data_IF_423501549115
#
_entry.id   IF_423501549115
#
_cell.length_a   1.000
_cell.length_b   1.000
_cell.length_c   1.000
_cell.angle_alpha   90.00
_cell.angle_beta   90.00
_cell.angle_gamma   90.00
#
_symmetry.space_group_name_H-M   'P 1'
#
loop_
_entity.id
_entity.type
_entity.pdbx_description
1 polymer ?
#
# COMPACT_ATOMS: atom_id res chain seq x y z
N UNK A 1 -3.23 15.45 8.66
CA UNK A 1 -2.66 15.60 6.97
C UNK A 1 -2.92 17.21 7.45
N UNK A 2 -1.47 17.83 6.59
CA UNK A 2 -1.73 19.45 7.04
C UNK A 2 -2.31 19.68 5.16
N UNK A 3 -2.83 21.04 5.29
CA UNK A 3 -2.95 21.78 4.08
C UNK A 3 -1.55 22.12 3.13
N UNK A 4 -1.48 21.64 1.66
CA UNK A 4 -0.09 22.03 1.36
C UNK A 4 -1.15 22.46 -0.03
N UNK A 5 0.34 23.31 -1.00
CA UNK A 5 0.19 24.31 -2.37
C UNK A 5 1.46 23.69 -3.15
N UNK A 6 1.48 24.13 -4.27
CA UNK A 6 2.56 23.75 -5.69
C UNK A 6 2.06 24.02 -6.66
N UNK A 7 3.16 25.54 -6.96
CA UNK A 7 2.50 25.88 -8.15
C UNK A 7 1.57 27.15 -8.28
N UNK A 8 1.64 27.60 -9.27
CA UNK A 8 0.79 29.22 -9.27
C UNK A 8 -0.34 28.77 -10.80
N UNK A 9 -1.69 28.93 -10.36
CA UNK A 9 -3.05 28.36 -11.11
C UNK A 9 -2.66 29.55 -12.43
N UNK A 10 -2.23 29.04 -13.10
CA UNK A 10 -2.60 30.28 -14.62
C UNK A 10 -4.05 31.31 -14.86
N UNK A 11 -4.00 31.96 -15.51
CA UNK A 11 -5.44 32.52 -15.95
C UNK A 11 -6.06 31.13 -17.16
N UNK A 12 -7.25 30.76 -17.00
CA UNK A 12 -8.20 29.51 -18.11
C UNK A 12 -7.50 28.66 -17.73
N UNK A 13 -6.67 28.16 -16.86
CA UNK A 13 -6.41 26.57 -15.92
C UNK A 13 -7.81 25.85 -15.58
N UNK A 14 -7.83 24.80 -16.27
CA UNK A 14 -9.04 23.78 -16.30
C UNK A 14 -8.85 23.15 -14.42
N UNK A 15 -10.21 23.53 -13.78
CA UNK A 15 -10.12 22.85 -12.45
C UNK A 15 -10.66 21.60 -12.76
N UNK A 16 -9.92 20.63 -11.42
CA UNK A 16 -10.78 19.34 -10.70
C UNK A 16 -11.09 19.81 -9.07
N UNK A 17 -11.73 19.15 -8.82
CA UNK A 17 -11.77 18.93 -7.20
C UNK A 17 -12.33 18.08 -6.90
N UNK A 18 -10.74 17.46 -5.61
CA UNK A 18 -11.32 15.94 -5.35
C UNK A 18 -11.77 16.07 -4.05
N UNK A 19 -13.03 15.57 -3.93
CA UNK A 19 -14.50 15.81 -2.87
C UNK A 19 -14.37 15.13 -1.67
N UNK A 20 -14.58 15.30 -0.84
CA UNK A 20 -15.28 13.97 0.47
C UNK A 20 -16.62 13.75 0.02
N UNK A 21 -16.99 12.46 0.35
CA UNK A 21 -18.22 11.94 0.17
C UNK A 21 -19.81 12.86 0.71
N UNK A 22 -19.32 13.85 1.49
CA UNK A 22 -20.35 15.08 1.81
C UNK A 22 -20.15 16.17 0.66
N UNK A 23 -19.31 16.16 -0.43
CA UNK A 23 -19.15 16.77 -1.45
C UNK A 23 -17.93 18.19 -1.15
N UNK A 24 -17.49 18.28 0.06
CA UNK A 24 -16.26 19.49 0.95
C UNK A 24 -15.04 19.10 -0.23
N UNK A 25 -14.59 19.69 -0.51
CA UNK A 25 -13.47 19.88 -1.47
C UNK A 25 -12.10 19.52 -1.17
N UNK A 26 -11.84 18.53 -1.28
CA UNK A 26 -10.54 18.28 -0.11
C UNK A 26 -8.63 18.60 -0.52
N UNK A 27 -8.92 18.86 -1.99
CA UNK A 27 -7.53 18.94 -3.01
C UNK A 27 -8.40 19.78 -4.40
N UNK A 28 -8.13 20.65 -4.72
CA UNK A 28 -7.78 20.98 -5.91
C UNK A 28 -6.96 21.15 -6.55
N UNK A 29 -6.81 21.03 -8.17
CA UNK A 29 -6.06 20.44 -9.62
C UNK A 29 -6.02 21.48 -10.49
N UNK A 30 -5.36 22.41 -10.51
CA UNK A 30 -5.89 23.06 -12.04
C UNK A 30 -4.73 22.53 -13.16
N UNK A 31 -5.22 22.12 -14.17
CA UNK A 31 -4.91 21.42 -15.35
C UNK A 31 -4.58 22.49 -16.74
N UNK A 32 -3.71 22.12 -17.27
CA UNK A 32 -3.42 22.53 -18.76
C UNK A 32 -4.88 22.36 -19.67
N UNK A 33 -5.30 21.00 -19.66
CA UNK A 33 -6.65 20.66 -20.07
C UNK A 33 -7.01 20.36 -19.54
N UNK A 34 -8.77 20.08 -19.97
CA UNK A 34 -9.64 19.57 -19.57
C UNK A 34 -9.45 18.53 -18.98
N UNK A 35 -9.48 18.07 -17.55
CA UNK A 35 -9.75 16.83 -16.97
C UNK A 35 -10.78 15.61 -17.72
N UNK A 36 -10.76 14.54 -17.54
CA UNK A 36 -10.94 13.24 -17.70
C UNK A 36 -11.65 13.42 -19.56
N UNK A 37 -11.29 13.82 -20.44
CA UNK A 37 -11.43 14.11 -21.57
C UNK A 37 -11.43 12.40 -22.41
N UNK A 38 -12.15 11.64 -21.75
CA UNK A 38 -11.78 10.42 -22.15
C UNK A 38 -12.74 9.85 -24.18
N UNK A 39 -11.77 9.29 -24.54
CA UNK A 39 -11.84 9.30 -25.59
C UNK A 39 -12.28 7.41 -26.26
N UNK A 40 -11.83 6.30 -25.20
CA UNK A 40 -12.33 4.93 -25.41
C UNK A 40 -12.33 4.50 -24.13
N UNK A 41 -12.82 3.14 -23.69
CA UNK A 41 -13.00 2.16 -22.55
C UNK A 41 -12.60 0.43 -22.97
N UNK A 42 -12.04 -0.23 -22.84
CA UNK A 42 -12.10 -1.37 -22.37
C UNK A 42 -12.50 -1.95 -21.05
N UNK A 43 -13.29 -2.45 -20.84
CA UNK A 43 -13.33 -3.36 -19.18
C UNK A 43 -12.64 -4.83 -19.64
N UNK A 44 -11.46 -4.58 -18.65
CA UNK A 44 -10.80 -6.27 -18.40
C UNK A 44 -10.94 -7.13 -17.25
N UNK A 45 -11.91 -7.21 -17.11
CA UNK A 45 -12.34 -8.10 -15.86
C UNK A 45 -11.92 -7.30 -14.15
N UNK A 46 -12.04 -8.34 -13.41
CA UNK A 46 -11.50 -8.36 -11.95
C UNK A 46 -10.39 -9.87 -12.07
N UNK A 47 -9.36 -9.85 -11.94
CA UNK A 47 -8.43 -11.22 -11.32
C UNK A 47 -9.28 -11.93 -10.25
N UNK A 48 -9.36 -12.88 -11.28
CA UNK A 48 -10.02 -14.11 -10.41
C UNK A 48 -8.90 -14.77 -9.23
N UNK A 49 -8.76 -14.17 -8.66
CA UNK A 49 -7.70 -14.58 -7.44
C UNK A 49 -8.54 -15.93 -6.18
N UNK A 50 -8.21 -17.04 -6.58
CA UNK A 50 -9.08 -18.10 -5.52
C UNK A 50 -9.13 -17.73 -4.06
N UNK A 51 -9.25 -17.02 -3.32
CA UNK A 51 -9.39 -16.64 -1.87
C UNK A 51 -9.76 -17.87 -0.97
N UNK A 52 -9.00 -18.54 0.09
CA UNK A 52 -9.68 -19.53 0.58
C UNK A 52 -9.15 -19.16 2.13
N UNK A 53 -10.47 -19.22 3.00
CA UNK A 53 -10.02 -18.92 4.66
C UNK A 53 -8.92 -19.89 5.02
N UNK A 54 -8.54 -19.19 5.86
CA UNK A 54 -7.09 -19.77 6.84
C UNK A 54 -7.41 -20.93 7.44
N UNK A 55 -7.31 -21.82 6.86
CA UNK A 55 -7.76 -23.44 7.91
C UNK A 55 -6.77 -24.04 7.29
N UNK A 56 -6.49 -25.30 8.04
CA UNK A 56 -6.88 -24.41 10.16
C UNK A 56 -6.59 -23.71 10.26
N UNK A 57 -7.29 -22.60 11.33
CA UNK A 57 -7.22 -21.64 12.04
C UNK A 57 -5.78 -21.39 12.84
N UNK A 58 -4.44 -21.13 12.23
CA UNK A 58 -3.42 -20.94 12.88
C UNK A 58 -2.80 -20.01 11.98
N UNK A 59 -1.77 -19.60 12.62
CA UNK A 59 -0.70 -18.40 12.33
C UNK A 59 0.20 -19.00 11.12
N UNK A 60 0.13 -17.85 10.49
CA UNK A 60 1.01 -18.24 9.22
C UNK A 60 2.58 -17.70 9.19
N UNK A 61 3.44 -18.03 8.12
CA UNK A 61 4.76 -17.32 7.88
C UNK A 61 4.49 -16.88 5.94
N UNK A 62 4.30 -16.00 5.47
CA UNK A 62 4.50 -15.99 4.06
C UNK A 62 5.68 -15.25 3.64
N UNK A 63 6.83 -16.34 3.37
CA UNK A 63 7.49 -16.04 2.31
C UNK A 63 7.75 -15.26 1.43
N UNK A 64 7.93 -14.12 1.60
CA UNK A 64 7.63 -13.12 0.18
C UNK A 64 8.94 -13.09 -0.14
N UNK A 65 9.91 -12.84 -0.01
CA UNK A 65 11.40 -13.16 -1.18
C UNK A 65 11.68 -14.45 -1.48
N UNK A 66 10.71 -15.65 -1.85
CA UNK A 66 10.83 -16.95 -2.68
C UNK A 66 9.74 -15.70 -3.82
N UNK A 67 9.18 -14.97 -4.00
CA UNK A 67 8.73 -14.77 -5.61
C UNK A 67 9.59 -13.92 -6.22
N UNK A 68 9.51 -13.99 -7.18
CA UNK A 68 10.35 -13.31 -8.21
C UNK A 68 10.31 -12.23 -8.58
N UNK A 69 11.65 -11.87 -9.04
CA UNK A 69 11.72 -10.13 -9.60
C UNK A 69 11.21 -10.43 -11.07
N UNK A 70 10.82 -8.89 -11.19
CA UNK A 70 9.91 -9.10 -12.11
C UNK A 70 9.11 -8.01 -12.37
N UNK A 71 8.22 -8.00 -13.58
CA UNK A 71 6.85 -7.18 -14.08
C UNK A 71 6.68 -5.45 -13.67
N UNK A 72 5.77 -5.32 -13.03
CA UNK A 72 5.51 -3.92 -12.61
C UNK A 72 4.79 -3.94 -11.33
N UNK A 73 4.70 -2.37 -10.52
CA UNK A 73 3.24 -2.17 -9.16
C UNK A 73 2.73 -2.69 -9.62
N UNK A 74 1.92 -2.51 -10.44
CA UNK A 74 0.48 -2.68 -10.74
C UNK A 74 -0.25 -3.92 -11.14
N UNK A 75 0.46 -4.56 -12.21
CA UNK A 75 -0.01 -5.36 -13.40
C UNK A 75 0.11 -6.81 -12.63
N UNK A 76 1.45 -7.19 -11.64
CA UNK A 76 1.90 -7.79 -11.60
C UNK A 76 2.47 -8.22 -10.13
N UNK A 77 1.21 -7.46 -9.49
CA UNK A 77 1.38 -7.81 -7.73
C UNK A 77 0.72 -8.66 -7.94
N UNK A 78 0.74 -9.28 -6.49
CA UNK A 78 0.38 -10.78 -6.55
C UNK A 78 -0.43 -10.48 -5.29
N UNK A 79 -1.56 -10.89 -5.36
CA UNK A 79 -2.18 -10.66 -4.28
C UNK A 79 -2.21 -12.08 -3.17
N UNK A 80 -1.64 -11.80 -1.36
CA UNK A 80 -1.06 -12.98 -0.85
C UNK A 80 -2.54 -13.07 0.54
N UNK A 81 -2.51 -11.91 0.57
CA UNK A 81 -3.78 -12.18 1.82
C UNK A 81 -5.20 -11.16 1.17
N UNK A 82 -6.42 -11.13 1.48
CA UNK A 82 -7.66 -10.00 1.74
C UNK A 82 -8.92 -10.17 2.35
N UNK A 83 -9.43 -9.74 2.48
CA UNK A 83 -11.06 -9.67 3.04
C UNK A 83 -11.82 -8.97 2.18
N UNK A 84 -13.08 -8.38 2.70
CA UNK A 84 -14.09 -7.36 1.95
C UNK A 84 -13.51 -5.94 1.75
N UNK A 85 -12.77 -5.26 3.23
CA UNK A 85 -12.16 -4.13 3.34
C UNK A 85 -10.62 -4.38 2.82
N UNK A 86 -9.86 -5.23 2.76
CA UNK A 86 -8.36 -5.01 3.00
C UNK A 86 -7.64 -5.88 1.89
N UNK A 87 -7.17 -5.56 1.20
CA UNK A 87 -5.99 -6.48 0.73
C UNK A 87 -4.59 -6.29 0.68
N UNK A 88 -3.73 -7.50 0.72
CA UNK A 88 -2.28 -6.82 0.74
C UNK A 88 -1.47 -7.65 -0.51
N UNK A 89 -1.06 -7.09 -1.07
CA UNK A 89 -0.35 -7.70 -2.47
C UNK A 89 1.15 -7.31 -2.30
N UNK A 90 1.96 -8.21 -2.58
CA UNK A 90 3.67 -8.38 -2.66
C UNK A 90 3.63 -7.90 -4.41
N UNK A 91 4.81 -7.43 -4.91
CA UNK A 91 5.94 -7.16 -6.26
C UNK A 91 6.96 -6.87 -5.92
N UNK A 92 7.91 -7.67 -6.80
CA UNK A 92 9.51 -6.56 -6.79
C UNK A 92 9.52 -6.45 -8.45
N UNK A 93 8.93 -5.16 -8.64
CA UNK A 93 9.04 -4.58 -10.13
C UNK A 93 10.38 -4.27 -10.28
N UNK A 94 10.66 -4.21 -11.35
CA UNK A 94 11.80 -4.02 -12.33
C UNK A 94 11.82 -3.43 -13.75
N UNK A 95 10.47 -2.98 -13.69
CA UNK A 95 9.95 -2.15 -14.63
C UNK A 95 8.98 -1.08 -14.47
N UNK A 96 9.14 0.25 -15.06
CA UNK A 96 7.69 1.21 -14.48
C UNK A 96 5.96 0.48 -14.81
N UNK A 97 5.39 0.83 -14.31
CA UNK A 97 4.12 0.38 -14.40
C UNK A 97 3.13 1.26 -15.05
N UNK A 98 2.22 0.77 -15.85
CA UNK A 98 1.21 1.71 -16.57
C UNK A 98 0.60 2.98 -15.87
N UNK A 99 0.55 3.79 -16.16
CA UNK A 99 -0.46 4.65 -15.78
C UNK A 99 -1.91 4.23 -14.81
N UNK A 100 -2.19 4.75 -13.59
CA UNK A 100 -3.26 3.93 -12.46
C UNK A 100 -3.85 4.81 -11.66
N UNK A 101 -4.94 4.51 -11.58
CA UNK A 101 -6.03 4.93 -10.47
C UNK A 101 -6.53 4.48 -10.12
N UNK A 102 -6.67 4.22 -8.49
CA UNK A 102 -7.38 3.29 -8.03
C UNK A 102 -8.35 4.42 -7.53
N UNK A 103 -10.10 3.63 -7.61
CA UNK A 103 -11.05 4.32 -7.37
C UNK A 103 -11.85 4.20 -5.94
N UNK A 104 -11.43 2.73 -6.13
CA UNK A 104 -11.85 1.91 -4.60
C UNK A 104 -11.89 2.23 -3.01
N UNK A 105 -10.11 2.62 -2.65
CA UNK A 105 -9.54 2.71 -2.02
C UNK A 105 -7.56 3.48 -1.36
N UNK A 106 -7.86 3.77 -0.32
CA UNK A 106 -6.23 4.00 -0.80
C UNK A 106 -5.42 3.11 -0.28
N UNK A 107 -4.03 3.01 -0.81
CA UNK A 107 -3.18 2.42 -1.29
C UNK A 107 -1.93 2.68 0.00
N UNK A 108 -1.49 1.99 0.89
CA UNK A 108 -0.49 1.78 1.46
C UNK A 108 0.54 1.24 0.82
N UNK A 109 1.66 2.04 -0.16
CA UNK A 109 2.84 1.03 -0.04
C UNK A 109 4.43 0.94 0.81
N UNK A 110 4.86 0.17 1.12
CA UNK A 110 5.65 0.09 1.99
C UNK A 110 6.61 -0.89 1.10
N UNK A 111 7.78 -0.02 0.90
CA UNK A 111 9.15 -0.37 0.17
C UNK A 111 9.90 -0.85 1.38
N UNK A 112 10.29 -2.48 1.13
CA UNK A 112 10.95 -3.34 1.67
C UNK A 112 12.50 -3.41 0.86
N UNK A 113 12.64 -3.18 -0.24
CA UNK A 113 14.21 -3.05 -0.70
C UNK A 113 13.95 -2.59 -2.10
N UNK A 114 15.18 -1.85 -2.72
CA UNK A 114 15.44 -1.11 -3.82
C UNK A 114 14.87 0.47 -3.37
N UNK A 115 15.18 1.42 -4.55
CA UNK A 115 14.40 2.36 -4.58
C UNK A 115 13.74 2.52 -5.90
N UNK A 116 12.64 3.44 -5.89
CA UNK A 116 11.73 4.03 -7.19
C UNK A 116 11.41 5.54 -7.01
N UNK A 117 10.23 5.47 -8.07
CA UNK A 117 9.60 7.08 -7.86
C UNK A 117 8.46 7.06 -7.95
N UNK A 118 7.46 7.03 -7.27
CA UNK A 118 6.02 7.58 -7.92
C UNK A 118 5.91 9.13 -8.56
N UNK A 119 5.35 8.62 -9.45
CA UNK A 119 5.12 9.74 -10.01
C UNK A 119 3.69 10.06 -10.39
N UNK A 120 2.93 11.28 -10.20
CA UNK A 120 1.82 11.26 -9.88
C UNK A 120 1.24 12.43 -10.42
N UNK A 121 -0.01 13.09 -10.81
CA UNK A 121 -0.87 14.44 -11.28
C UNK A 121 -0.08 15.47 -9.90
N UNK A 122 0.05 15.22 -8.51
CA UNK A 122 0.49 15.65 -7.52
C UNK A 122 1.74 16.07 -7.83
N UNK A 123 2.73 15.60 -9.13
CA UNK A 123 4.09 15.77 -8.89
C UNK A 123 4.98 14.04 -8.58
N UNK A 124 5.97 14.34 -8.54
CA UNK A 124 7.14 13.58 -8.64
C UNK A 124 7.37 13.35 -6.45
N UNK A 125 7.41 11.51 -6.21
CA UNK A 125 8.50 11.71 -4.89
C UNK A 125 9.08 10.48 -4.90
N UNK A 126 10.10 10.71 -4.96
CA UNK A 126 11.76 9.74 -4.79
C UNK A 126 11.70 8.75 -2.99
N UNK A 127 11.66 7.43 -3.65
CA UNK A 127 11.24 6.76 -2.32
C UNK A 127 12.56 5.05 -2.10
N UNK A 128 12.67 4.91 -1.21
CA UNK A 128 13.53 3.60 -0.88
C UNK A 128 13.00 2.87 -0.01
N UNK A 129 14.44 1.69 0.00
CA UNK A 129 14.21 0.65 1.33
C UNK A 129 14.00 1.72 2.78
N UNK A 130 12.64 0.61 3.19
CA UNK A 130 12.33 1.93 4.72
C UNK A 130 10.94 2.81 4.47
N UNK A 131 10.68 3.00 3.52
CA UNK A 131 9.81 4.16 3.05
C UNK A 131 8.45 3.51 3.11
N UNK A 132 7.52 4.33 4.05
CA UNK A 132 5.95 4.21 3.65
C UNK A 132 5.42 5.12 2.74
N UNK A 133 4.40 4.57 1.98
CA UNK A 133 3.83 5.63 0.73
C UNK A 133 2.36 5.41 1.24
N UNK A 134 1.78 6.23 1.11
CA UNK A 134 0.01 6.95 0.83
C UNK A 134 -0.01 7.62 -0.47
N UNK A 135 -0.65 6.47 -0.80
CA UNK A 135 -1.57 7.24 -2.30
C UNK A 135 -2.90 7.12 -2.39
N UNK A 136 -3.20 8.21 -1.91
CA UNK A 136 -5.08 8.67 -1.63
C UNK A 136 -5.81 8.15 -3.45
N UNK A 137 -7.01 7.35 -3.26
CA UNK A 137 -7.65 7.11 -3.96
C UNK A 137 -7.52 8.33 -5.22
N UNK A 138 -8.27 7.98 -6.50
CA UNK A 138 -8.55 8.90 -7.47
C UNK A 138 -7.21 9.70 -7.77
N UNK A 139 -6.15 9.62 -7.34
CA UNK A 139 -4.65 9.64 -7.46
C UNK A 139 -4.23 9.10 -8.99
N UNK A 140 -4.04 9.71 -10.27
CA UNK A 140 -3.52 8.97 -11.09
C UNK A 140 -1.93 8.85 -10.42
N UNK A 141 -1.63 8.21 -10.98
CA UNK A 141 -0.28 8.07 -10.60
C UNK A 141 0.54 6.80 -11.40
N UNK A 142 1.83 6.39 -11.47
CA UNK A 142 3.12 5.26 -11.91
C UNK A 142 3.92 5.62 -10.84
N UNK A 143 4.20 4.16 -10.77
CA UNK A 143 5.78 3.84 -10.31
C UNK A 143 6.69 3.25 -11.56
N UNK A 144 7.78 4.00 -10.83
CA UNK A 144 9.13 3.86 -11.73
C UNK A 144 10.22 3.41 -11.07
N UNK A 145 10.66 2.07 -10.84
CA UNK A 145 11.82 1.77 -10.46
C UNK A 145 12.93 2.35 -11.02
N UNK A 146 13.72 2.15 -10.03
CA UNK A 146 15.59 2.53 -9.97
C UNK A 146 15.70 1.51 -11.02
N UNK A 147 16.26 2.25 -12.24
CA UNK A 147 17.39 1.20 -12.99
C UNK A 147 18.34 0.00 -12.51
N UNK A 148 18.43 -0.99 -12.91
CA UNK A 148 19.77 -2.64 -12.00
C UNK A 148 18.93 -2.90 -10.49
N UNK A 149 18.29 -2.29 -9.97
CA UNK A 149 17.60 -2.73 -9.20
C UNK A 149 15.84 -3.34 -8.73
N UNK A 150 15.54 -4.23 -8.01
CA UNK A 150 13.97 -4.49 -8.30
C UNK A 150 13.44 -3.59 -6.65
N UNK A 151 12.50 -3.27 -6.93
CA UNK A 151 11.83 -2.34 -6.53
C UNK A 151 10.60 -3.16 -5.63
N UNK A 152 11.18 -3.64 -4.52
CA UNK A 152 10.27 -4.56 -3.74
C UNK A 152 9.29 -3.97 -2.85
N UNK A 153 8.04 -4.26 -3.00
CA UNK A 153 7.13 -3.55 -1.95
C UNK A 153 6.23 -4.51 -1.62
N UNK A 154 5.39 -4.52 -0.55
CA UNK A 154 4.07 -4.56 -0.17
C UNK A 154 3.41 -3.29 -0.29
N UNK A 155 1.96 -3.97 -0.90
CA UNK A 155 0.78 -2.75 -1.25
C UNK A 155 -0.17 -3.19 -0.45
N UNK A 156 -1.13 -2.47 0.63
CA UNK A 156 -1.80 -2.66 1.09
C UNK A 156 -3.06 -1.91 0.80
N UNK A 157 -4.30 -2.28 0.26
CA UNK A 157 -5.13 -1.17 -0.01
C UNK A 157 -6.25 -1.51 1.09
N UNK A 158 -6.79 -0.44 1.08
CA UNK A 158 -8.06 -0.10 2.16
C UNK A 158 -8.90 0.11 1.92
N UNK A 159 -10.08 -0.11 1.34
CA UNK A 159 -11.48 0.15 1.05
C UNK A 159 -11.80 1.84 1.69
N UNK A 160 -12.02 2.46 1.13
CA UNK A 160 -12.25 3.79 1.60
C UNK A 160 -10.63 4.53 1.78
N UNK A 161 -11.08 5.43 2.56
CA UNK A 161 -9.83 6.19 3.03
C UNK A 161 -9.24 6.06 4.53
N UNK A 162 -7.52 6.13 4.21
CA UNK A 162 -6.90 6.06 5.66
C UNK A 162 -6.54 7.30 6.81
N UNK A 163 -6.53 7.42 7.32
CA UNK A 163 -6.71 9.06 8.16
C UNK A 163 -5.44 8.79 8.93
N UNK A 164 -4.05 9.74 8.32
CA UNK A 164 -2.97 9.52 9.57
C UNK A 164 -3.38 10.36 10.77
N UNK A 165 -2.37 9.64 11.58
CA UNK A 165 -2.38 10.33 13.33
C UNK A 165 -1.31 11.63 13.37
N UNK A 166 -1.10 12.70 13.90
CA UNK A 166 -0.50 14.00 13.87
C UNK A 166 0.57 13.25 14.65
N UNK A 167 2.14 13.55 13.73
CA UNK A 167 3.82 13.54 14.48
C UNK A 167 4.49 12.84 13.86
N UNK A 168 3.58 12.55 12.35
CA UNK A 168 4.63 11.67 11.21
C UNK A 168 5.27 12.90 10.15
N UNK A 169 6.82 13.02 10.00
CA UNK A 169 7.56 13.64 9.29
C UNK A 169 6.65 13.73 7.97
N UNK A 170 5.96 13.91 7.52
CA UNK A 170 5.61 13.81 5.79
C UNK A 170 6.48 14.60 4.62
N UNK A 171 7.41 13.64 3.68
CA UNK A 171 7.57 13.97 2.83
C UNK A 171 6.44 14.11 1.38
N UNK A 172 6.31 14.67 1.07
CA UNK A 172 5.32 14.61 -0.34
C UNK A 172 5.76 15.70 -1.62
N UNK A 173 5.40 15.27 -2.62
CA UNK A 173 5.68 16.00 -3.80
C UNK A 173 5.74 17.66 -3.83
N UNK A 174 7.26 17.56 -4.19
CA UNK A 174 7.52 19.41 -4.14
C UNK A 174 7.94 20.13 -5.65
N UNK A 175 7.64 18.80 -6.78
CA UNK A 175 8.14 19.61 -8.06
C UNK A 175 7.14 18.28 -8.68
N UNK A 176 6.18 19.71 -9.43
CA UNK A 176 5.45 18.87 -10.47
C UNK A 176 6.18 18.21 -11.62
N UNK A 177 5.07 17.27 -12.33
CA UNK A 177 5.58 16.38 -13.35
C UNK A 177 4.42 17.21 -14.36
N UNK A 178 5.15 17.71 -15.19
CA UNK A 178 4.50 18.15 -16.92
C UNK A 178 4.70 17.13 -17.49
N UNK A 179 3.92 16.34 -18.52
CA UNK A 179 4.30 15.51 -19.55
C UNK A 179 3.99 16.40 -20.59
N UNK A 180 3.99 17.07 -22.08
CA UNK A 180 3.67 17.37 -23.45
C UNK A 180 3.21 16.32 -23.86
N UNK A 181 1.86 17.03 -24.64
CA UNK A 181 0.92 16.25 -25.15
C UNK A 181 1.50 16.16 -26.67
N UNK A 182 1.49 14.87 -27.26
CA UNK A 182 1.90 14.51 -28.62
C UNK A 182 0.16 14.28 -29.51
N UNK A 183 -0.57 14.38 -28.73
CA UNK A 183 -1.94 13.99 -29.19
C UNK A 183 -2.70 12.94 -29.78
N UNK A 184 -1.91 11.72 -29.43
CA UNK A 184 -1.84 10.35 -29.92
C UNK A 184 -2.62 9.79 -28.63
N UNK A 185 -3.34 10.94 -27.05
CA UNK A 185 -4.17 9.49 -26.13
C UNK A 185 -3.42 8.97 -25.67
N UNK A 186 -3.78 8.61 -24.24
CA UNK A 186 -2.45 7.89 -23.16
C UNK A 186 -3.42 7.20 -22.83
N UNK A 187 -3.15 5.83 -22.18
CA UNK A 187 -3.42 4.82 -21.71
C UNK A 187 -3.37 4.82 -20.42
N UNK A 188 -4.60 4.80 -19.43
CA UNK A 188 -4.27 4.51 -17.96
C UNK A 188 -5.11 3.27 -17.58
N UNK A 189 -5.06 2.61 -16.85
CA UNK A 189 -5.53 1.32 -15.88
C UNK A 189 -6.69 1.68 -15.41
N UNK A 190 -7.62 1.93 -14.88
CA UNK A 190 -8.49 2.39 -14.01
C UNK A 190 -9.32 1.09 -12.98
N UNK A 191 -8.71 1.20 -11.82
CA UNK A 191 -9.74 0.23 -10.73
C UNK A 191 -10.69 0.99 -10.29
N UNK A 192 -12.13 -0.26 -9.94
CA UNK A 192 -13.35 -0.01 -9.67
C UNK A 192 -13.82 -0.96 -8.74
N UNK A 193 -15.02 -0.65 -8.36
CA UNK A 193 -15.55 -2.16 -7.79
C UNK A 193 -15.77 -3.45 -8.49
N UNK A 194 -16.38 -3.16 -9.67
CA UNK A 194 -16.70 -4.00 -10.88
C UNK A 194 -15.44 -5.05 -11.44
N UNK A 195 -14.04 -4.54 -11.01
CA UNK A 195 -13.19 -4.86 -11.79
C UNK A 195 -12.05 -3.89 -12.58
N UNK A 196 -11.12 -4.16 -13.33
CA UNK A 196 -10.15 -2.91 -14.07
C UNK A 196 -11.32 -2.36 -15.39
N UNK A 197 -10.62 -1.46 -15.36
CA UNK A 197 -10.97 -0.72 -16.90
C UNK A 197 -9.77 -0.30 -17.79
N UNK A 198 -9.39 -0.57 -19.16
CA UNK A 198 -8.61 0.24 -19.59
C UNK A 198 -9.44 1.86 -20.15
N UNK A 199 -8.59 2.74 -20.00
CA UNK A 199 -9.34 4.41 -20.60
C UNK A 199 -8.24 4.74 -21.43
N UNK A 200 -8.54 5.36 -22.55
CA UNK A 200 -7.85 6.09 -23.04
C UNK A 200 -8.06 7.61 -23.15
N UNK A 201 -7.33 8.75 -22.26
CA UNK A 201 -7.63 9.66 -22.59
C UNK A 201 -7.22 10.52 -23.28
N UNK A 202 -7.49 11.55 -23.88
CA UNK A 202 -6.82 12.44 -24.75
C UNK A 202 -5.68 13.31 -24.74
N UNK A 203 -5.66 13.51 -23.48
CA UNK A 203 -4.46 14.20 -22.92
C UNK A 203 -3.47 13.58 -21.83
N UNK A 204 -2.44 13.91 -21.32
CA UNK A 204 -1.66 13.07 -20.60
C UNK A 204 -1.68 13.77 -19.40
N UNK A 205 -2.58 12.78 -18.31
CA UNK A 205 -2.94 13.46 -17.26
C UNK A 205 -2.04 14.14 -16.39
N UNK A 206 -0.92 14.21 -16.67
CA UNK A 206 0.49 14.96 -15.77
C UNK A 206 0.41 16.15 -16.45
N UNK A 207 -0.36 16.63 -16.45
CA UNK A 207 -0.72 18.15 -17.07
C UNK A 207 -0.85 19.63 -15.81
N UNK A 208 -1.35 18.45 -14.34
CA UNK A 208 -1.56 19.74 -13.36
C UNK A 208 -0.14 20.95 -13.04
N UNK A 209 -0.94 22.19 -13.40
CA UNK A 209 0.23 23.36 -13.27
C UNK A 209 0.16 23.67 -11.86
N UNK A 210 -0.55 24.03 -10.76
CA UNK A 210 -0.97 24.18 -9.64
C UNK A 210 -2.12 23.45 -8.56
N UNK A 211 -1.63 23.06 -7.93
CA UNK A 211 -2.97 22.20 -6.54
C UNK A 211 -2.96 22.35 -5.48
N UNK A 212 -3.69 22.75 -4.63
CA UNK A 212 -4.01 22.93 -2.98
C UNK A 212 -4.86 21.98 -2.68
N UNK A 213 -4.28 21.36 -1.31
CA UNK A 213 -5.14 20.86 -0.51
C UNK A 213 -4.95 20.01 0.66
N UNK A 214 -5.62 19.09 1.19
CA UNK A 214 -5.44 17.97 2.29
C UNK A 214 -5.17 16.32 1.81
N UNK A 215 -5.67 16.40 0.29
CA UNK A 215 -5.37 15.18 0.19
C UNK A 215 -4.80 15.11 -1.46
N UNK A 216 -3.00 14.26 -1.17
CA UNK A 216 -2.14 14.41 -1.95
C UNK A 216 -1.44 12.66 -1.73
N UNK A 217 -0.41 12.28 -2.24
CA UNK A 217 0.32 11.35 -1.90
C UNK A 217 1.49 11.77 -1.19
N UNK A 218 1.70 10.83 0.13
CA UNK A 218 2.59 11.74 0.86
C UNK A 218 3.70 10.24 1.36
N UNK A 219 5.22 10.00 1.71
CA UNK A 219 5.88 9.45 2.54
C UNK A 219 6.25 9.52 3.69
N UNK A 220 6.83 8.71 4.58
CA UNK A 220 7.65 8.81 5.46
C UNK A 220 8.34 8.03 5.67
N UNK A 221 9.96 7.78 6.25
CA UNK A 221 10.78 6.50 7.11
C UNK A 221 9.55 5.89 8.20
N UNK A 222 10.12 4.36 7.63
CA UNK A 222 9.10 3.66 9.11
C UNK A 222 10.06 3.70 10.48
N UNK A 223 11.55 3.86 10.03
CA UNK A 223 12.15 4.38 11.48
C UNK A 223 11.80 5.13 11.93
N UNK A 224 11.74 6.42 11.45
CA UNK A 224 11.27 8.23 11.86
C UNK A 224 9.98 7.92 12.99
N UNK A 225 8.82 6.70 13.06
CA UNK A 225 7.68 6.55 13.34
C UNK A 225 7.79 6.47 14.78
N UNK A 226 7.61 7.46 16.04
CA UNK A 226 7.59 7.07 17.33
C UNK A 226 6.98 5.88 17.90
N UNK A 227 7.18 4.80 18.90
CA UNK A 227 6.82 4.23 19.27
C UNK A 227 5.22 4.60 19.63
N UNK A 228 4.23 4.28 18.85
CA UNK A 228 2.66 5.07 18.98
C UNK A 228 1.75 3.39 18.55
N UNK A 229 0.64 3.80 19.39
CA UNK A 229 -0.26 2.57 19.42
C UNK A 229 -1.12 2.56 17.96
N UNK A 230 -1.18 3.82 17.21
CA UNK A 230 -1.55 3.36 15.89
C UNK A 230 -1.14 5.27 15.08
N UNK A 231 -0.33 4.86 13.98
CA UNK A 231 -0.34 6.19 13.10
C UNK A 231 -1.32 6.33 11.74
N UNK A 232 -2.01 5.33 11.24
CA UNK A 232 -3.22 5.12 10.32
C UNK A 232 -4.13 3.69 10.28
N UNK A 233 -5.14 4.95 10.57
CA UNK A 233 -6.80 4.16 10.55
C UNK A 233 -7.57 4.51 9.37
N UNK A 234 -8.41 3.36 8.72
CA UNK A 234 -9.24 3.33 8.37
C UNK A 234 -10.71 2.13 8.32
N UNK A 235 -11.33 2.10 7.34
CA UNK A 235 -12.60 0.98 7.52
C UNK A 235 -11.34 -0.45 7.55
N UNK A 236 -11.66 -1.02 8.95
CA UNK A 236 -11.16 -2.77 8.48
C UNK A 236 -9.73 -2.15 8.91
N UNK A 237 -8.74 -1.72 9.05
CA UNK A 237 -7.68 -1.47 9.00
C UNK A 237 -7.07 -0.77 10.09
N UNK A 238 -6.49 -1.01 11.05
CA UNK A 238 -5.04 0.18 12.06
C UNK A 238 -3.62 -0.34 11.69
N UNK A 239 -3.19 0.41 11.29
CA UNK A 239 -1.83 0.18 10.91
C UNK A 239 -1.18 0.76 12.41
N UNK A 240 0.43 0.48 12.86
CA UNK A 240 0.90 0.73 13.89
C UNK A 240 2.28 0.11 13.71
N UNK A 241 3.89 0.77 14.24
CA UNK A 241 4.65 -0.04 14.86
C UNK A 241 5.25 -0.60 15.73
N UNK A 242 5.76 -1.65 15.35
CA UNK A 242 6.47 -2.24 16.14
C UNK A 242 7.70 -2.54 16.27
N UNK A 243 8.37 -1.68 17.70
CA UNK A 243 9.27 -1.96 18.41
C UNK A 243 10.19 -3.09 19.07
N UNK A 244 11.39 -2.94 18.98
CA UNK A 244 11.88 -3.54 20.00
C UNK A 244 11.80 -3.36 21.45
N UNK A 245 11.15 -4.12 22.15
CA UNK A 245 11.00 -4.26 23.49
C UNK A 245 12.81 -4.03 24.16
N UNK A 246 12.81 -2.69 24.86
CA UNK A 246 13.94 -2.63 25.60
C UNK A 246 14.44 -3.72 26.29
N UNK A 247 13.79 -4.41 26.87
CA UNK A 247 13.76 -5.45 28.11
C UNK A 247 13.97 -6.69 27.47
N UNK A 248 13.85 -6.91 25.79
CA UNK A 248 14.12 -8.24 25.31
C UNK A 248 12.57 -9.24 25.80
N UNK A 249 12.04 -8.70 26.61
CA UNK A 249 10.39 -9.63 26.90
C UNK A 249 9.54 -9.85 25.78
N UNK A 250 9.40 -10.71 25.45
CA UNK A 250 8.01 -11.07 24.27
C UNK A 250 7.06 -11.05 25.09
N UNK A 251 6.42 -9.95 24.64
CA UNK A 251 4.78 -9.77 25.16
C UNK A 251 4.23 -10.58 24.81
N UNK A 252 3.58 -11.87 24.94
CA UNK A 252 2.36 -12.35 24.59
C UNK A 252 1.00 -12.00 24.36
N UNK A 253 1.00 -11.10 23.19
CA UNK A 253 -0.42 -10.10 22.71
C UNK A 253 -1.67 -11.35 22.41
N UNK A 254 -2.23 -11.80 23.28
CA UNK A 254 -3.81 -11.97 22.17
C UNK A 254 -4.52 -11.09 21.58
N UNK A 255 -4.63 -11.05 20.36
CA UNK A 255 -5.93 -10.55 20.09
C UNK A 255 -6.94 -11.23 19.65
N UNK A 256 -8.53 -10.88 20.14
CA UNK A 256 -9.59 -11.51 20.34
C UNK A 256 -10.13 -11.18 19.04
N UNK A 257 -10.42 -10.38 18.44
CA UNK A 257 -11.33 -9.49 17.86
C UNK A 257 -10.50 -9.41 16.63
N UNK A 258 -9.27 -9.29 16.02
CA UNK A 258 -8.74 -8.81 14.58
C UNK A 258 -7.64 -9.83 14.63
N UNK A 259 -7.74 -9.94 13.02
CA UNK A 259 -6.23 -10.77 12.38
C UNK A 259 -5.51 -9.61 12.37
N UNK A 260 -4.27 -10.05 12.68
CA UNK A 260 -3.09 -9.13 12.55
C UNK A 260 -2.08 -9.60 11.50
N UNK A 261 -1.40 -9.14 10.69
CA UNK A 261 -0.73 -9.04 9.68
C UNK A 261 0.49 -8.23 9.74
N UNK A 262 2.05 -9.06 10.34
CA UNK A 262 3.59 -7.96 10.98
C UNK A 262 4.04 -8.46 9.76
N UNK A 263 4.11 -7.24 8.95
CA UNK A 263 5.28 -7.01 8.39
C UNK A 263 6.84 -6.61 8.83
N UNK A 264 7.91 -7.59 8.86
CA UNK A 264 9.29 -7.79 9.26
C UNK A 264 10.32 -6.72 9.02
N UNK A 265 10.32 -5.93 9.55
CA UNK A 265 11.67 -4.98 9.20
C UNK A 265 13.22 -5.42 8.82
N UNK A 266 13.69 -6.87 9.68
CA UNK A 266 14.50 -7.39 10.19
C UNK A 266 14.81 -8.70 10.61
N UNK A 267 15.29 -9.59 10.56
CA UNK A 267 15.51 -10.87 10.34
C UNK A 267 15.38 -11.35 12.21
N UNK A 268 14.53 -12.05 11.94
CA UNK A 268 13.76 -12.16 13.84
C UNK A 268 13.94 -13.87 13.96
N UNK A 269 14.07 -14.63 15.10
CA UNK A 269 13.39 -15.63 15.70
C UNK A 269 12.82 -16.50 14.65
N UNK A 270 12.63 -18.28 14.85
CA UNK A 270 12.45 -18.80 14.21
C UNK A 270 12.31 -18.60 12.13
N UNK A 271 13.24 -18.74 11.85
CA UNK A 271 13.51 -18.01 9.89
C UNK A 271 12.62 -16.75 10.09
N UNK A 272 12.33 -16.00 10.26
CA UNK A 272 11.89 -14.66 10.09
C UNK A 272 12.84 -14.12 9.64
N UNK A 273 12.81 -13.21 8.03
CA UNK A 273 13.93 -12.61 7.39
C UNK A 273 12.87 -11.51 7.54
N UNK A 274 13.94 -10.50 7.15
CA UNK A 274 13.29 -9.25 6.62
C UNK A 274 12.53 -9.10 5.15
N UNK A 275 11.16 -8.37 5.83
CA UNK A 275 10.20 -8.31 4.34
C UNK A 275 9.37 -9.64 4.43
N UNK A 276 9.70 -10.51 5.37
CA UNK A 276 8.35 -11.43 5.33
C UNK A 276 7.04 -11.27 6.31
N UNK A 277 6.01 -11.88 5.72
CA UNK A 277 4.81 -11.32 6.58
C UNK A 277 4.53 -12.68 7.32
N UNK A 278 4.00 -12.08 8.47
CA UNK A 278 3.30 -13.22 9.59
C UNK A 278 1.89 -12.97 9.68
N UNK A 279 1.01 -13.79 9.58
CA UNK A 279 -0.50 -13.70 9.82
C UNK A 279 -1.07 -14.24 11.10
N UNK A 280 -1.39 -13.72 12.30
CA UNK A 280 -1.40 -13.99 13.51
C UNK A 280 -3.21 -13.82 13.58
N UNK A 281 -3.97 -14.99 13.16
CA UNK A 281 -5.59 -15.26 13.59
C UNK A 281 -5.99 -14.61 14.63
N UNK A 282 -7.36 -13.72 14.81
CA UNK A 282 -7.83 -13.56 16.26
C UNK A 282 -8.15 -14.75 17.04
N UNK A 283 -7.71 -14.32 18.14
CA UNK A 283 -7.63 -15.46 19.53
C UNK A 283 -6.10 -16.21 19.28
N UNK A 284 -5.41 -15.81 18.64
CA UNK A 284 -4.24 -16.18 18.55
C UNK A 284 -2.88 -15.51 19.39
N UNK A 285 -2.28 -16.09 20.21
CA UNK A 285 -1.09 -15.87 21.17
C UNK A 285 -0.31 -15.19 19.87
N UNK A 286 -0.12 -13.58 20.10
CA UNK A 286 1.41 -13.13 19.14
C UNK A 286 2.33 -12.87 20.23
N UNK A 287 3.51 -13.54 19.85
CA UNK A 287 4.72 -12.75 20.60
C UNK A 287 5.48 -11.73 19.68
N UNK A 288 4.93 -10.49 20.30
CA UNK A 288 5.94 -9.64 20.13
C UNK A 288 7.57 -9.53 19.92
N UNK A 289 8.42 -10.69 19.80
CA UNK A 289 9.54 -11.19 20.00
C UNK A 289 10.37 -10.34 18.91
N UNK A 290 11.24 -9.53 19.57
CA UNK A 290 12.73 -9.29 19.47
C UNK A 290 12.58 -9.48 17.63
N UNK A 291 12.14 -8.81 17.41
CA UNK A 291 12.63 -8.57 15.36
C UNK A 291 14.10 -7.39 16.15
N UNK A 292 14.41 -7.56 15.56
CA UNK A 292 15.91 -6.91 15.48
C UNK A 292 16.19 -5.21 14.89
N UNK A 293 14.77 -5.01 14.53
CA UNK A 293 14.45 -3.73 13.46
C UNK A 293 12.89 -3.16 13.98
N UNK A 294 12.78 -1.96 12.98
CA UNK A 294 10.94 -1.52 13.31
C UNK A 294 10.13 -2.46 12.51
N UNK A 295 8.92 -3.20 12.96
CA UNK A 295 8.49 -3.76 11.85
C UNK A 295 7.13 -2.71 12.26
N UNK A 296 6.15 -3.41 11.04
CA UNK A 296 4.27 -2.62 10.82
C UNK A 296 3.51 -3.74 11.56
N UNK A 297 2.77 -3.38 12.14
CA UNK A 297 1.69 -4.31 12.39
C UNK A 297 0.35 -3.24 11.55
N UNK A 298 -0.23 -4.56 10.79
CA UNK A 298 -1.54 -4.20 10.85
C UNK A 298 -3.09 -4.57 11.25
N UNK A 299 -3.52 -4.49 11.90
CA UNK A 299 -5.00 -5.64 12.42
C UNK A 299 -5.79 -4.99 11.46
N UNK A 300 -6.41 -6.03 11.45
CA UNK A 300 -7.78 -6.20 10.43
C UNK A 300 -9.13 -6.81 11.21
N UNK A 301 -10.00 -6.29 11.15
CA UNK A 301 -11.36 -6.47 11.80
C UNK A 301 -11.90 -7.28 10.95
N UNK A 302 -11.75 -7.93 10.09
CA UNK A 302 -12.74 -9.25 9.68
C UNK A 302 -11.76 -10.05 8.96
N UNK A 303 -11.57 -11.74 9.18
CA UNK A 303 -10.75 -12.67 9.06
C UNK A 303 -10.21 -12.27 7.58
N UNK A 304 -9.08 -12.15 7.11
CA UNK A 304 -8.32 -12.77 6.09
C UNK A 304 -8.20 -14.08 5.64
N UNK A 305 -8.49 -14.25 4.12
CA UNK A 305 -8.63 -15.01 3.28
C UNK A 305 -7.47 -15.34 2.69
N UNK A 306 -6.75 -16.43 2.44
CA UNK A 306 -5.69 -16.48 1.71
C UNK A 306 -5.65 -16.81 0.23
N UNK A 307 -5.03 -16.25 -0.49
CA UNK A 307 -4.59 -16.39 -1.94
C UNK A 307 -4.21 -17.90 -2.42
N UNK A 308 -4.10 -18.55 -3.70
CA UNK A 308 -3.31 -19.48 -3.93
C UNK A 308 -1.60 -19.09 -3.81
N UNK A 309 -1.31 -18.17 -4.29
CA UNK A 309 0.22 -17.76 -4.51
C UNK A 309 0.43 -17.58 -2.53
N UNK A 310 -0.23 -17.28 -1.60
CA UNK A 310 0.06 -17.33 -0.27
C UNK A 310 0.28 -18.61 -0.11
N UNK A 311 -1.06 -19.75 0.20
CA UNK A 311 -0.60 -21.08 0.28
C UNK A 311 0.81 -21.63 -0.45
N UNK A 312 1.52 -21.53 -1.35
CA UNK A 312 2.70 -21.74 -2.32
C UNK A 312 3.72 -21.15 -1.15
N UNK A 313 3.91 -20.71 -0.15
CA UNK A 313 5.05 -19.85 0.12
C UNK A 313 4.90 -19.82 1.60
N UNK A 314 3.88 -20.22 1.72
CA UNK A 314 3.55 -20.89 3.59
C UNK A 314 4.24 -21.71 4.20
N UNK A 315 5.36 -21.61 5.11
CA UNK A 315 6.00 -22.68 6.08
C UNK A 315 4.96 -22.99 6.97
N UNK A 316 4.43 -24.13 6.74
CA UNK A 316 3.52 -24.67 7.80
C UNK A 316 3.90 -25.25 8.99
N UNK A 317 5.28 -25.09 9.33
CA UNK A 317 6.21 -25.10 10.84
C UNK A 317 5.80 -23.81 11.59
N UNK A 318 5.25 -22.97 11.88
CA UNK A 318 5.18 -22.01 12.72
C UNK A 318 5.60 -22.94 13.88
N UNK A 319 6.88 -22.67 14.67
CA UNK A 319 7.02 -23.23 15.82
C UNK A 319 6.06 -23.04 17.09
N UNK A 320 5.32 -22.30 17.07
CA UNK A 320 4.18 -22.20 18.24
C UNK A 320 3.16 -23.37 18.43
N UNK A 321 2.90 -24.08 17.53
CA UNK A 321 2.34 -24.94 17.52
C UNK A 321 2.64 -26.12 18.40
N UNK A 322 3.79 -26.18 18.38
CA UNK A 322 4.94 -27.23 18.94
C UNK A 322 4.43 -27.22 20.85
N UNK A 323 4.84 -25.93 21.21
CA UNK A 323 4.87 -25.03 22.36
C UNK A 323 3.51 -25.73 22.84
N UNK A 324 2.27 -25.52 22.42
CA UNK A 324 1.01 -25.84 23.12
C UNK A 324 0.49 -27.34 23.74
N UNK A 325 1.28 -28.01 22.84
CA UNK A 325 1.68 -29.83 23.11
C UNK A 325 2.00 -30.13 23.85
N UNK A 326 2.98 -29.27 24.69
CA UNK A 326 3.88 -29.57 25.90
C UNK A 326 3.77 -29.85 27.07
N UNK A 327 2.40 -28.39 27.51
CA UNK A 327 1.92 -28.31 28.52
C UNK A 327 0.69 -29.15 29.11
N UNK A 328 0.62 -30.55 28.96
CA UNK A 328 -0.23 -31.46 28.77
C UNK A 328 -0.76 -30.90 30.74
N UNK A 329 -1.96 -31.08 30.82
CA UNK A 329 -3.07 -31.26 31.98
C UNK A 329 -2.15 -31.50 33.05
#
# INVERSE_FOLDING_TARGET
MQHRSLGEAPEGAHVEELLTSAGAPLTVLHHRHPPAALQATQFEGDRDESLLPNTPHVPRHLRTWEFDDGGDVVTDRRTVLANADVSFGWVAATMPSPLYRNTTGDELLVVQRGAGRLESVFGVLDVAAGDVVLVPRQTVHRWVPRPGEAFACLIVEARGALTGSDGVVERWPEQLMLVDDDGDGVGQLVKHPGGRTKEVVAHHPFDVVAWSGTCYPWAFAAAELPPAPSFLTGRGLTVRTLWPSADGVSRACSDLDHDVVVLHGAEGPHRVRAGSLTLHPAGWPRTDGAAHGPGLAFEVSSPLLLSSVARAIDERTFPYVAQRTSSSF
#
